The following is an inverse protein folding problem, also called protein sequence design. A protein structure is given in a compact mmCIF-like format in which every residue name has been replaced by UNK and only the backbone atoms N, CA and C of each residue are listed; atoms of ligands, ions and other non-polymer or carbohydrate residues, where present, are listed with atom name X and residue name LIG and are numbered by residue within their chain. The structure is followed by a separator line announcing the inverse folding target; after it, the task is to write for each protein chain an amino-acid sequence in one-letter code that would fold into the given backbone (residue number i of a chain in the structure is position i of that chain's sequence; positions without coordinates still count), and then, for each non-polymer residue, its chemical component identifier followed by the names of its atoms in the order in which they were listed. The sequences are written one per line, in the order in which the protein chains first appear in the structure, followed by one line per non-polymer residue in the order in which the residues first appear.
data_IF_572634065233
#
_entry.id   IF_572634065233
#
_cell.length_a   1.000
_cell.length_b   1.000
_cell.length_c   1.000
_cell.angle_alpha   90.00
_cell.angle_beta   90.00
_cell.angle_gamma   90.00
#
_symmetry.space_group_name_H-M   'P 1'
#
loop_
_entity.id
_entity.type
_entity.pdbx_description
1 polymer ?
#
# COMPACT_ATOMS: atom_id res chain seq x y z
N UNK A 1 -46.58 8.19 46.47
CA UNK A 1 -45.50 7.66 45.09
C UNK A 1 -46.01 8.78 44.07
N UNK A 2 -45.39 9.73 43.96
CA UNK A 2 -45.95 11.09 42.60
C UNK A 2 -45.45 10.04 41.04
N UNK A 3 -46.75 10.47 40.78
CA UNK A 3 -46.24 9.91 39.04
C UNK A 3 -46.56 11.21 39.01
N UNK A 4 -46.05 11.20 37.53
CA UNK A 4 -45.74 12.72 36.99
C UNK A 4 -45.82 12.97 35.36
N UNK A 5 -47.48 13.62 35.27
CA UNK A 5 -47.77 13.49 33.75
C UNK A 5 -47.60 15.02 32.60
N UNK A 6 -46.49 14.82 31.89
CA UNK A 6 -46.10 15.74 30.80
C UNK A 6 -46.82 16.66 30.97
N UNK A 7 -45.54 17.99 30.37
CA UNK A 7 -45.88 18.73 29.72
C UNK A 7 -45.87 18.79 28.38
N UNK A 8 -46.68 18.87 27.63
CA UNK A 8 -46.63 18.86 25.98
C UNK A 8 -46.26 20.59 25.89
N UNK A 9 -44.53 20.99 25.22
CA UNK A 9 -44.60 22.33 24.11
C UNK A 9 -43.61 21.54 23.36
N UNK A 10 -45.02 21.96 22.25
CA UNK A 10 -44.06 21.53 20.85
C UNK A 10 -43.14 23.38 20.55
N UNK A 11 -41.53 23.01 20.35
CA UNK A 11 -40.47 23.87 20.12
C UNK A 11 -40.11 23.53 18.69
N UNK A 12 -40.55 24.15 17.73
CA UNK A 12 -40.17 24.25 16.39
C UNK A 12 -38.68 24.90 16.29
N UNK A 13 -37.81 23.79 16.46
CA UNK A 13 -36.61 24.34 16.14
C UNK A 13 -36.23 24.52 14.73
N UNK A 14 -36.31 25.88 14.03
CA UNK A 14 -36.01 26.32 12.70
C UNK A 14 -34.15 25.90 13.28
N UNK A 15 -33.89 24.74 11.97
CA UNK A 15 -32.39 24.89 12.04
C UNK A 15 -31.93 25.76 10.70
N UNK A 16 -31.19 26.58 11.20
CA UNK A 16 -30.32 27.37 10.70
C UNK A 16 -29.80 27.10 9.97
N UNK A 17 -29.36 26.27 8.66
CA UNK A 17 -28.53 26.03 7.71
C UNK A 17 -27.51 27.51 7.95
N UNK A 18 -26.26 27.25 8.63
CA UNK A 18 -25.73 28.22 8.33
C UNK A 18 -24.38 27.14 7.21
N UNK A 19 -24.68 28.18 5.71
CA UNK A 19 -24.01 28.01 4.81
C UNK A 19 -22.30 28.23 5.37
N UNK A 20 -21.91 27.60 5.93
CA UNK A 20 -20.20 27.93 6.09
C UNK A 20 -20.01 28.12 4.43
N UNK A 21 -19.17 29.15 4.41
CA UNK A 21 -18.45 29.63 3.06
C UNK A 21 -17.84 28.55 2.45
N UNK A 22 -18.11 27.60 1.42
CA UNK A 22 -17.21 26.77 0.91
C UNK A 22 -16.33 27.50 0.38
N UNK A 23 -14.83 27.20 1.03
CA UNK A 23 -13.65 27.12 0.60
C UNK A 23 -13.56 26.62 -0.72
N UNK A 24 -13.80 27.14 -1.99
CA UNK A 24 -14.14 25.97 -3.08
C UNK A 24 -12.86 26.33 -4.07
N UNK A 25 -11.48 27.20 -3.55
CA UNK A 25 -10.37 27.26 -4.43
C UNK A 25 -9.09 26.66 -3.48
N UNK A 26 -9.23 25.67 -2.92
CA UNK A 26 -8.33 24.96 -1.97
C UNK A 26 -8.16 24.06 -3.05
N UNK A 27 -7.28 24.20 -4.27
CA UNK A 27 -7.06 22.94 -5.07
C UNK A 27 -5.95 22.14 -4.26
N UNK A 28 -6.22 21.12 -3.74
CA UNK A 28 -5.05 20.27 -3.24
C UNK A 28 -3.99 20.66 -4.02
N UNK A 29 -2.71 20.22 -3.22
CA UNK A 29 -1.65 20.66 -3.81
C UNK A 29 -1.41 18.95 -4.71
N UNK A 30 -1.21 19.17 -5.94
CA UNK A 30 -0.98 18.04 -6.59
C UNK A 30 0.52 16.86 -6.13
N UNK A 31 -0.14 15.87 -5.63
CA UNK A 31 0.74 14.66 -5.41
C UNK A 31 2.58 15.12 -5.62
N UNK A 32 2.92 15.10 -4.92
CA UNK A 32 4.72 15.43 -5.34
C UNK A 32 5.31 13.99 -5.93
N UNK A 33 5.86 14.80 -7.22
CA UNK A 33 6.58 13.19 -8.44
C UNK A 33 7.78 12.90 -7.44
N UNK A 34 7.97 11.56 -7.72
CA UNK A 34 9.37 10.87 -7.48
C UNK A 34 10.18 11.96 -8.36
N UNK A 35 10.55 12.22 -9.58
CA UNK A 35 11.56 13.34 -10.14
C UNK A 35 11.69 14.34 -9.65
N UNK A 36 10.84 15.40 -8.61
CA UNK A 36 10.94 16.15 -8.15
C UNK A 36 11.33 16.01 -6.82
N UNK A 37 11.03 14.85 -6.15
CA UNK A 37 11.46 14.34 -4.89
C UNK A 37 12.78 13.63 -4.82
N UNK A 38 14.07 13.88 -5.64
CA UNK A 38 14.96 13.54 -5.05
C UNK A 38 16.11 14.22 -4.30
N UNK A 39 16.41 14.40 -3.10
CA UNK A 39 17.39 15.13 -2.44
C UNK A 39 18.89 15.59 -3.48
N UNK A 40 19.00 16.57 -2.93
CA UNK A 40 20.34 17.02 -3.57
C UNK A 40 21.74 16.07 -3.77
N UNK A 41 22.04 15.89 -5.15
CA UNK A 41 22.91 14.96 -5.91
C UNK A 41 22.86 13.59 -5.60
N UNK A 42 21.02 13.12 -5.39
CA UNK A 42 20.54 12.07 -5.55
C UNK A 42 19.22 11.88 -6.75
N UNK A 43 19.83 11.02 -7.79
CA UNK A 43 18.70 10.32 -8.64
C UNK A 43 18.41 8.60 -8.23
N UNK A 44 17.56 7.83 -9.39
CA UNK A 44 17.59 6.30 -9.63
C UNK A 44 18.45 6.06 -9.43
N UNK A 45 19.39 6.73 -10.47
CA UNK A 45 20.47 5.98 -11.09
C UNK A 45 21.56 5.66 -10.26
N UNK A 46 21.76 6.45 -9.33
CA UNK A 46 22.80 6.38 -8.20
C UNK A 46 22.66 5.91 -7.01
N UNK A 47 21.26 5.50 -6.77
CA UNK A 47 21.00 3.94 -5.84
C UNK A 47 21.26 2.81 -6.31
N UNK A 48 20.83 3.01 -7.48
CA UNK A 48 21.14 1.82 -8.44
C UNK A 48 22.46 1.47 -8.50
N UNK A 49 23.07 1.97 -8.37
CA UNK A 49 24.42 1.83 -9.12
C UNK A 49 25.10 1.41 -7.40
N UNK A 50 24.65 1.16 -6.40
CA UNK A 50 24.95 0.96 -5.26
C UNK A 50 24.27 -0.39 -5.23
N UNK A 51 25.45 -1.58 -4.41
CA UNK A 51 24.91 -3.05 -4.82
C UNK A 51 24.07 -2.87 -3.35
N UNK A 52 23.18 -4.24 -3.74
CA UNK A 52 22.19 -4.74 -3.13
C UNK A 52 23.15 -5.13 -1.62
N UNK A 53 22.52 -4.77 -0.37
CA UNK A 53 22.89 -4.73 0.98
C UNK A 53 23.57 -3.39 0.96
N UNK A 54 23.89 -2.21 0.55
CA UNK A 54 24.71 -1.47 0.72
C UNK A 54 24.13 -0.17 0.56
N UNK A 55 22.59 0.30 -0.16
CA UNK A 55 21.70 0.74 -0.84
C UNK A 55 21.34 1.59 1.06
N UNK A 56 21.59 2.92 0.78
CA UNK A 56 21.06 3.78 1.78
C UNK A 56 19.09 3.42 2.13
N UNK A 57 19.04 3.94 3.39
CA UNK A 57 17.25 4.16 3.13
C UNK A 57 16.90 5.08 2.46
N UNK A 58 15.42 5.42 2.20
CA UNK A 58 14.66 6.21 1.16
C UNK A 58 14.86 7.36 2.15
N UNK A 59 15.28 7.56 3.20
CA UNK A 59 15.04 9.07 3.71
C UNK A 59 16.07 9.61 3.61
N UNK A 60 17.28 9.35 3.20
CA UNK A 60 19.13 9.62 3.11
C UNK A 60 18.60 10.70 1.24
N UNK A 61 17.89 9.69 0.45
CA UNK A 61 17.36 9.92 -1.26
C UNK A 61 16.34 10.66 -1.34
N UNK A 62 15.44 10.47 -0.72
CA UNK A 62 14.31 11.16 -0.71
C UNK A 62 13.58 12.02 -0.29
N UNK A 63 12.82 13.52 -0.39
CA UNK A 63 12.56 14.10 0.61
C UNK A 63 11.25 14.06 1.49
N UNK A 64 10.93 14.09 2.51
CA UNK A 64 10.22 13.99 3.30
C UNK A 64 8.38 13.91 2.95
N UNK A 65 8.38 14.81 2.51
CA UNK A 65 7.21 15.04 1.64
C UNK A 65 6.46 13.92 0.82
N UNK A 66 7.17 13.59 0.12
CA UNK A 66 7.25 12.54 -0.80
C UNK A 66 7.10 11.21 -0.06
N UNK A 67 7.95 10.91 0.96
CA UNK A 67 7.83 9.62 1.55
C UNK A 67 6.78 9.35 2.23
N UNK A 68 5.85 10.64 2.85
CA UNK A 68 4.62 10.55 3.76
C UNK A 68 3.57 10.64 2.47
N UNK A 69 3.66 10.86 1.35
CA UNK A 69 2.37 10.60 0.45
C UNK A 69 2.16 9.27 -0.32
N UNK A 70 3.37 8.97 -0.24
CA UNK A 70 3.58 7.18 -0.98
C UNK A 70 3.38 6.50 0.23
N UNK A 71 3.55 6.59 1.51
CA UNK A 71 2.76 5.68 2.36
C UNK A 71 1.44 6.01 3.11
N UNK A 72 0.97 6.88 2.44
CA UNK A 72 -0.83 7.51 2.64
C UNK A 72 -1.59 6.81 1.91
N UNK A 73 -1.18 6.05 0.83
CA UNK A 73 -1.61 5.86 -0.37
C UNK A 73 -1.93 3.98 0.59
N UNK A 74 -1.13 3.91 1.46
CA UNK A 74 -1.89 2.37 2.23
C UNK A 74 -2.45 3.04 3.41
N UNK A 75 -3.52 3.92 3.78
CA UNK A 75 -4.20 4.32 4.33
C UNK A 75 -5.13 2.78 4.44
N UNK A 76 -6.24 2.60 3.72
CA UNK A 76 -6.81 2.07 3.41
C UNK A 76 -6.48 0.48 3.54
N UNK A 77 -5.41 0.01 3.66
CA UNK A 77 -4.69 -1.22 3.48
C UNK A 77 -3.66 -1.58 2.79
N UNK A 78 -3.33 -2.33 2.63
CA UNK A 78 -2.16 -3.34 2.24
C UNK A 78 -2.38 -4.49 1.61
N UNK A 79 -1.44 -4.95 0.62
CA UNK A 79 -2.41 -6.45 0.02
C UNK A 79 -1.01 -6.63 -1.05
N UNK A 80 -0.88 -8.00 -0.84
CA UNK A 80 -0.41 -8.69 -2.07
C UNK A 80 -0.72 -9.99 -2.56
N UNK A 81 -0.55 -10.51 -3.89
CA UNK A 81 -1.07 -12.12 -3.99
C UNK A 81 0.44 -12.92 -4.44
N UNK A 82 0.13 -14.09 -3.80
CA UNK A 82 1.14 -14.74 -4.15
C UNK A 82 0.31 -16.97 -4.21
N UNK A 83 1.26 -17.28 -4.93
CA UNK A 83 0.50 -18.60 -5.04
C UNK A 83 0.32 -19.63 -4.15
N UNK A 84 -0.78 -20.45 -3.73
CA UNK A 84 -1.10 -20.97 -2.86
C UNK A 84 -0.52 -21.69 -2.29
N UNK A 85 -0.06 -22.25 -2.95
CA UNK A 85 1.65 -23.46 -2.97
C UNK A 85 2.92 -22.89 -2.31
N UNK A 86 3.08 -21.51 -2.03
CA UNK A 86 3.71 -21.46 -1.32
C UNK A 86 3.17 -21.42 0.24
N UNK A 87 2.14 -20.86 0.12
CA UNK A 87 1.36 -20.85 1.62
C UNK A 87 1.60 -22.13 2.47
N UNK A 88 1.07 -23.11 1.36
CA UNK A 88 0.99 -24.44 1.59
C UNK A 88 2.12 -25.10 1.96
N UNK A 89 3.15 -24.72 1.16
CA UNK A 89 4.56 -25.12 1.76
C UNK A 89 5.34 -24.98 2.89
N UNK A 90 5.62 -23.43 3.15
CA UNK A 90 6.09 -22.73 4.41
C UNK A 90 5.16 -22.56 5.62
N UNK A 91 3.63 -22.25 5.36
CA UNK A 91 2.33 -22.60 6.32
C UNK A 91 1.97 -21.32 6.38
N UNK A 92 1.39 -20.50 7.51
CA UNK A 92 0.34 -19.52 7.63
C UNK A 92 0.60 -18.73 8.88
N UNK A 93 1.46 -19.12 9.65
CA UNK A 93 1.43 -19.10 11.32
C UNK A 93 1.70 -17.18 11.18
N UNK A 94 2.97 -17.20 10.46
CA UNK A 94 3.48 -16.04 9.92
C UNK A 94 4.00 -16.15 8.70
N UNK A 95 3.50 -14.56 7.77
CA UNK A 95 4.16 -14.53 6.27
C UNK A 95 5.03 -13.39 6.25
N UNK A 96 6.10 -13.54 5.02
CA UNK A 96 7.06 -12.86 4.98
C UNK A 96 8.25 -13.52 4.80
N UNK A 97 9.36 -12.73 4.15
CA UNK A 97 10.97 -12.96 4.01
C UNK A 97 11.65 -13.01 5.67
N UNK A 98 12.54 -14.42 5.73
CA UNK A 98 13.73 -14.17 6.57
C UNK A 98 14.24 -13.24 7.27
N UNK A 99 14.57 -11.79 6.49
CA UNK A 99 14.86 -10.81 7.19
C UNK A 99 13.63 -10.07 7.56
N UNK A 100 12.91 -10.09 7.72
CA UNK A 100 11.22 -9.25 8.34
C UNK A 100 11.10 -8.55 7.36
N UNK A 101 11.03 -8.84 6.20
CA UNK A 101 10.10 -7.67 5.31
C UNK A 101 9.37 -8.55 4.17
N UNK A 102 8.06 -7.79 3.85
CA UNK A 102 7.48 -8.67 3.09
C UNK A 102 6.98 -7.01 1.98
N UNK A 103 6.63 -7.19 0.80
CA UNK A 103 6.39 -6.15 -0.09
C UNK A 103 5.05 -6.27 -0.50
N UNK A 104 4.51 -5.44 -0.67
CA UNK A 104 2.92 -4.86 -0.57
C UNK A 104 2.30 -3.89 -1.47
N UNK A 105 1.03 -3.88 -2.43
CA UNK A 105 0.67 -3.02 -2.78
C UNK A 105 -0.71 -2.36 -2.20
N UNK A 106 -0.84 -0.96 -2.55
CA UNK A 106 -1.94 -0.21 -1.99
C UNK A 106 -3.14 -1.38 -1.95
N UNK A 107 -3.85 -1.30 -0.96
CA UNK A 107 -5.23 -2.32 -1.50
C UNK A 107 -6.34 -1.63 -2.59
N UNK A 108 -6.73 -0.76 -2.65
CA UNK A 108 -7.53 0.33 -3.36
C UNK A 108 -6.60 -0.01 -4.73
N UNK A 109 -5.41 0.01 -4.92
CA UNK A 109 -4.64 -0.19 -6.55
C UNK A 109 -4.91 -1.59 -6.90
N UNK A 110 -4.82 -2.68 -6.09
CA UNK A 110 -5.05 -3.85 -6.32
C UNK A 110 -6.43 -4.06 -7.21
N UNK A 111 -7.22 -3.25 -6.47
CA UNK A 111 -8.93 -3.88 -6.07
C UNK A 111 -8.60 -3.04 -7.95
N UNK A 112 -8.84 -2.10 -8.37
CA UNK A 112 -8.90 -1.48 -9.46
C UNK A 112 -7.76 -2.24 -10.51
N UNK A 113 -6.55 -2.52 -10.29
CA UNK A 113 -5.98 -3.95 -11.07
C UNK A 113 -6.43 -5.13 -11.57
N UNK A 114 -7.18 -5.43 -10.41
CA UNK A 114 -8.35 -7.05 -10.17
C UNK A 114 -9.14 -6.38 -11.13
N UNK A 115 -9.97 -5.17 -11.24
CA UNK A 115 -10.97 -4.67 -11.93
C UNK A 115 -10.59 -4.77 -13.19
N UNK A 116 -9.50 -4.16 -13.72
CA UNK A 116 -8.85 -3.97 -15.14
C UNK A 116 -8.78 -5.42 -16.02
N UNK A 117 -7.91 -6.01 -14.92
CA UNK A 117 -7.55 -7.07 -15.89
C UNK A 117 -8.47 -8.37 -16.32
N UNK A 118 -9.38 -8.18 -15.50
CA UNK A 118 -10.43 -9.40 -15.17
C UNK A 118 -10.17 -10.16 -14.44
N UNK A 119 -8.92 -10.46 -13.71
CA UNK A 119 -8.29 -11.37 -12.74
C UNK A 119 -7.44 -12.34 -13.90
N UNK A 120 -7.04 -12.17 -15.33
CA UNK A 120 -6.33 -12.64 -15.67
C UNK A 120 -5.11 -12.78 -15.47
N UNK A 121 -4.70 -13.97 -14.84
CA UNK A 121 -3.42 -14.05 -14.50
C UNK A 121 -2.20 -13.34 -15.44
N UNK A 122 -2.28 -13.71 -16.62
CA UNK A 122 -0.99 -13.16 -17.39
C UNK A 122 -0.99 -11.32 -17.41
N UNK A 123 -2.08 -10.78 -17.18
CA UNK A 123 -2.68 -9.32 -17.29
C UNK A 123 -1.87 -9.23 -16.03
N UNK A 124 -2.82 -9.52 -15.04
CA UNK A 124 -1.74 -9.09 -13.82
C UNK A 124 -0.41 -9.43 -13.30
N UNK A 125 0.63 -10.60 -13.88
CA UNK A 125 1.96 -10.46 -14.02
C UNK A 125 2.60 -9.40 -14.64
N UNK A 126 2.34 -8.76 -15.69
CA UNK A 126 2.26 -7.72 -16.64
C UNK A 126 2.11 -6.17 -15.54
N UNK A 127 1.04 -6.18 -15.42
CA UNK A 127 0.46 -4.65 -14.52
C UNK A 127 1.38 -5.20 -13.20
N UNK A 128 1.96 -6.19 -12.41
CA UNK A 128 2.66 -6.15 -11.23
C UNK A 128 4.29 -6.10 -11.48
N UNK A 129 4.46 -6.39 -12.73
CA UNK A 129 6.30 -6.76 -13.29
C UNK A 129 6.92 -7.85 -13.04
N UNK A 130 5.72 -9.01 -12.90
CA UNK A 130 6.15 -10.44 -12.34
C UNK A 130 6.44 -11.01 -13.87
N UNK A 131 7.83 -11.82 -13.93
CA UNK A 131 8.13 -12.58 -15.19
C UNK A 131 7.03 -13.50 -15.79
N UNK A 132 6.78 -12.90 -17.56
CA UNK A 132 5.21 -13.77 -18.21
C UNK A 132 5.57 -15.53 -17.92
N UNK A 133 4.24 -16.06 -17.31
CA UNK A 133 3.67 -17.13 -16.58
C UNK A 133 4.83 -17.57 -15.76
N UNK A 134 5.61 -16.45 -14.91
CA UNK A 134 5.93 -17.29 -13.71
C UNK A 134 4.62 -18.08 -12.93
N UNK A 135 3.39 -17.92 -12.93
CA UNK A 135 2.03 -18.00 -12.01
C UNK A 135 0.97 -18.26 -12.88
N UNK A 136 1.41 -18.82 -14.40
CA UNK A 136 0.71 -19.49 -15.13
C UNK A 136 0.12 -21.15 -14.55
N UNK A 137 -1.08 -21.40 -14.67
CA UNK A 137 -1.58 -22.30 -14.17
C UNK A 137 -1.78 -22.78 -12.52
N UNK A 138 -1.13 -21.68 -11.78
CA UNK A 138 -0.96 -21.65 -10.12
C UNK A 138 -2.35 -20.99 -9.53
N UNK A 139 -2.85 -21.60 -8.87
CA UNK A 139 -4.14 -20.95 -7.47
C UNK A 139 -3.25 -19.96 -7.14
N UNK A 140 -3.57 -18.92 -7.83
CA UNK A 140 -3.46 -17.41 -6.63
C UNK A 140 -4.36 -17.48 -5.59
N UNK A 141 -3.78 -16.57 -4.66
CA UNK A 141 -4.70 -15.94 -3.53
C UNK A 141 -4.12 -14.41 -2.86
N UNK A 142 -5.20 -13.58 -2.46
CA UNK A 142 -4.71 -12.50 -2.34
C UNK A 142 -4.69 -12.59 -0.28
N UNK A 143 -3.51 -11.82 0.04
CA UNK A 143 -3.36 -11.50 1.26
C UNK A 143 -4.08 -10.43 1.53
N UNK A 144 -4.94 -9.93 2.37
CA UNK A 144 -5.01 -8.35 3.21
C UNK A 144 -4.80 -8.30 4.34
N UNK A 145 -4.06 -7.16 4.43
CA UNK A 145 -3.25 -6.38 5.53
C UNK A 145 -4.47 -4.97 5.89
N UNK A 146 -5.71 -4.72 6.72
CA UNK A 146 -6.04 -3.58 7.46
C UNK A 146 -5.40 -2.91 7.71
N UNK A 147 -4.33 -2.61 8.53
CA UNK A 147 -3.91 -1.65 9.35
C UNK A 147 -2.07 -2.15 9.23
N UNK A 148 -1.68 -1.91 7.97
CA UNK A 148 -0.28 -2.25 7.44
C UNK A 148 0.56 -1.26 8.29
N UNK A 149 0.69 -0.10 9.02
CA UNK A 149 1.27 0.97 9.93
C UNK A 149 1.47 0.24 10.90
N UNK A 150 1.24 -1.01 11.57
CA UNK A 150 0.94 -1.82 13.03
C UNK A 150 2.35 -2.67 12.56
N UNK A 151 2.56 -3.02 11.16
CA UNK A 151 3.10 -3.94 10.62
C UNK A 151 4.40 -2.61 10.44
N UNK A 152 4.79 -1.75 10.90
CA UNK A 152 6.23 -1.09 10.56
C UNK A 152 6.08 -0.78 9.18
N UNK A 153 4.89 -0.69 8.67
CA UNK A 153 4.93 -0.03 7.11
C UNK A 153 5.82 1.01 6.67
N UNK A 154 6.44 1.15 5.64
CA UNK A 154 7.83 2.24 5.17
C UNK A 154 8.24 1.49 3.35
N UNK A 155 8.90 2.63 2.75
CA UNK A 155 9.26 2.41 1.55
C UNK A 155 10.18 1.60 1.71
N UNK A 156 10.61 0.50 0.88
CA UNK A 156 11.54 -0.62 0.56
C UNK A 156 12.40 0.53 0.03
N UNK A 157 14.22 0.08 0.57
CA UNK A 157 15.30 0.58 0.52
C UNK A 157 16.25 -0.09 -0.79
N UNK A 158 15.58 -1.68 -1.01
CA UNK A 158 15.96 -2.61 -2.38
C UNK A 158 17.56 -3.52 -1.60
N UNK A 159 17.12 -3.41 -0.38
CA UNK A 159 18.25 -4.42 0.01
C UNK A 159 17.49 -5.76 0.87
N UNK A 160 16.40 -5.47 0.64
CA UNK A 160 15.03 -6.31 1.00
C UNK A 160 15.66 -7.72 0.37
N UNK A 161 15.06 -8.75 0.60
CA UNK A 161 15.37 -10.27 0.59
C UNK A 161 14.43 -10.10 -0.71
N UNK A 162 13.39 -9.99 -0.74
CA UNK A 162 12.36 -10.20 -1.68
C UNK A 162 12.83 -8.86 -2.89
N UNK A 163 13.80 -7.72 -2.80
CA UNK A 163 14.21 -7.01 -3.76
C UNK A 163 15.09 -7.56 -5.06
N UNK A 164 14.04 -7.89 -5.99
CA UNK A 164 15.05 -8.56 -7.35
C UNK A 164 15.69 -7.88 -7.78
N UNK A 165 16.28 -7.89 -9.42
CA UNK A 165 16.61 -7.07 -10.50
C UNK A 165 15.85 -6.20 -10.92
N UNK A 166 14.51 -6.19 -10.78
CA UNK A 166 13.51 -5.12 -11.32
C UNK A 166 13.14 -4.03 -10.71
N UNK A 167 13.19 -4.10 -8.93
CA UNK A 167 13.28 -3.60 -8.16
C UNK A 167 13.73 -2.20 -8.51
N UNK A 168 12.56 -1.24 -8.07
CA UNK A 168 12.92 0.52 -8.31
C UNK A 168 13.06 1.33 -6.81
N UNK A 169 13.78 2.42 -6.90
CA UNK A 169 13.43 3.32 -5.55
C UNK A 169 12.39 4.03 -6.24
N UNK A 170 12.14 4.52 -5.05
CA UNK A 170 10.90 5.78 -4.95
C UNK A 170 9.37 4.87 -4.91
N UNK A 171 9.21 4.03 -3.89
CA UNK A 171 8.20 3.29 -3.55
C UNK A 171 7.09 2.84 -5.11
N UNK A 172 7.59 2.35 -6.12
CA UNK A 172 7.14 2.16 -7.14
C UNK A 172 6.85 1.40 -8.10
N UNK A 173 6.46 -0.05 -8.60
CA UNK A 173 6.55 -0.57 -9.57
C UNK A 173 6.90 0.06 -11.22
N UNK A 174 7.30 -0.33 -11.80
CA UNK A 174 7.83 0.18 -13.44
C UNK A 174 6.54 0.59 -13.79
N UNK A 175 5.24 0.18 -13.36
CA UNK A 175 4.07 0.18 -14.18
C UNK A 175 2.76 1.28 -13.80
N UNK A 176 4.11 2.18 -12.45
CA UNK A 176 3.29 2.80 -11.60
C UNK A 176 2.68 2.61 -9.93
N UNK A 177 2.45 1.73 -10.11
CA UNK A 177 1.24 0.98 -8.65
C UNK A 177 2.19 1.62 -7.59
N UNK A 178 1.97 2.37 -6.16
CA UNK A 178 2.72 2.22 -5.01
C UNK A 178 3.17 0.55 -4.72
N UNK A 179 4.02 0.49 -4.40
CA UNK A 179 4.92 -0.42 -3.72
C UNK A 179 5.42 0.55 -2.08
N UNK A 180 5.22 -0.83 -1.28
CA UNK A 180 5.78 -0.45 0.17
C UNK A 180 6.13 -2.35 0.84
N UNK A 181 6.94 -1.75 1.89
CA UNK A 181 7.37 -2.86 2.86
C UNK A 181 6.54 -2.98 3.70
N UNK A 182 6.18 -4.16 4.75
CA UNK A 182 5.98 -4.47 6.14
C UNK A 182 6.92 -5.17 6.49
N UNK A 183 6.68 -5.46 7.90
CA UNK A 183 7.35 -6.53 8.92
C UNK A 183 6.63 -8.30 8.51
N UNK A 184 6.99 -9.13 8.66
CA UNK A 184 6.20 -10.14 8.90
C UNK A 184 4.89 -10.28 9.25
N UNK A 185 4.10 -10.27 8.88
CA UNK A 185 2.58 -10.71 8.90
C UNK A 185 2.37 -11.73 10.02
N UNK A 186 2.08 -11.84 10.79
CA UNK A 186 1.39 -12.93 11.95
C UNK A 186 -0.57 -13.35 11.60
N UNK A 187 -0.61 -14.70 11.76
CA UNK A 187 -2.24 -15.34 11.09
C UNK A 187 -3.03 -14.05 11.50
N UNK A 188 -2.81 -13.31 12.64
CA UNK A 188 -4.00 -12.34 12.94
C UNK A 188 -4.18 -11.14 12.39
N UNK A 189 -3.18 -10.71 11.56
CA UNK A 189 -3.10 -9.52 11.01
C UNK A 189 -3.67 -9.43 9.47
N UNK A 190 -3.88 -10.56 9.00
CA UNK A 190 -3.77 -10.66 7.67
C UNK A 190 -5.20 -11.61 7.19
N UNK A 191 -5.73 -11.49 6.07
CA UNK A 191 -6.72 -12.39 5.72
C UNK A 191 -6.56 -13.28 4.47
N UNK A 192 -7.20 -14.23 3.93
CA UNK A 192 -6.78 -15.04 2.87
C UNK A 192 -7.79 -15.37 1.93
N UNK A 193 -7.96 -14.73 0.59
CA UNK A 193 -9.15 -14.81 -0.33
C UNK A 193 -8.50 -15.08 -1.42
N UNK A 194 -9.06 -16.25 -2.23
CA UNK A 194 -9.10 -16.88 -3.35
C UNK A 194 -9.12 -15.81 -4.29
N UNK A 195 -8.38 -15.68 -5.33
CA UNK A 195 -8.27 -14.72 -6.38
C UNK A 195 -8.96 -14.71 -7.39
#
# INVERSE_FOLDING_TARGET
MKTTLLKSVLLVFLAAVSWSCSDKDKVDPAPPSLANSWKSGWDSQKVLALAKGSRPLPEVYLEANYVTYQLSLFEKGATYLVPKSTLDNYGRDTLGYPDNTQFVMAAGEMDAMLVKTGKDISKIETELGIPAGSWKDKPMVRISIANPKELNLRLPSGNEMGANALWLPGGKLPTGYSEAVVNRIPKSKYTETPL
#
